data_IF_852133341287
#
_entry.id   IF_852133341287
#
_cell.length_a   1.000
_cell.length_b   1.000
_cell.length_c   1.000
_cell.angle_alpha   90.00
_cell.angle_beta   90.00
_cell.angle_gamma   90.00
#
_symmetry.space_group_name_H-M   'P 1'
#
loop_
_entity.id
_entity.type
_entity.pdbx_description
1 polymer ?
#
# COMPACT_ATOMS: atom_id res chain seq x y z
N UNK A 1 -26.64 -3.16 -6.61
CA UNK A 1 -25.49 -2.80 -6.98
C UNK A 1 -24.13 -3.02 -6.14
N UNK A 2 -23.57 -3.44 -5.74
CA UNK A 2 -22.60 -3.20 -4.33
C UNK A 2 -21.84 -2.26 -4.86
N UNK A 3 -21.62 -1.41 -3.75
CA UNK A 3 -20.84 -0.14 -3.09
C UNK A 3 -19.88 -0.50 -2.62
N UNK A 4 -18.50 0.43 -2.93
CA UNK A 4 -17.46 0.04 -1.84
C UNK A 4 -17.57 1.51 -0.72
N UNK A 5 -17.66 0.73 1.08
CA UNK A 5 -18.24 1.18 1.97
C UNK A 5 -17.55 2.66 2.61
N UNK A 6 -17.89 3.67 3.24
CA UNK A 6 -17.11 5.10 3.80
C UNK A 6 -15.99 3.94 4.42
N UNK A 7 -15.09 4.29 4.39
CA UNK A 7 -13.85 3.98 4.63
C UNK A 7 -12.23 4.52 5.42
N UNK A 8 -11.19 4.66 5.93
CA UNK A 8 -9.70 4.88 6.11
C UNK A 8 -9.19 3.39 5.65
N UNK A 9 -8.48 3.28 4.43
CA UNK A 9 -8.20 2.61 3.48
C UNK A 9 -7.15 2.19 2.93
N UNK A 10 -6.07 1.83 3.88
CA UNK A 10 -4.46 1.10 3.39
C UNK A 10 -4.68 -0.33 2.61
N UNK A 11 -4.11 0.84 1.59
CA UNK A 11 -3.41 -0.24 0.02
C UNK A 11 -1.74 -0.31 0.54
N UNK A 12 -1.80 -1.87 0.80
CA UNK A 12 0.21 -2.81 1.01
C UNK A 12 0.20 -3.06 -0.42
N UNK A 13 1.10 -3.40 -1.39
CA UNK A 13 1.68 -3.98 -2.08
C UNK A 13 2.93 -4.36 -1.78
N UNK A 14 2.71 -5.38 -2.91
CA UNK A 14 4.27 -6.32 -2.79
C UNK A 14 5.43 -5.71 -3.64
N UNK A 15 6.57 -5.46 -3.30
CA UNK A 15 7.31 -4.77 -3.80
C UNK A 15 8.89 -6.17 -3.35
N UNK A 16 8.73 -7.05 -2.68
CA UNK A 16 9.90 -7.70 -2.36
C UNK A 16 10.19 -8.67 -3.66
N UNK A 17 11.25 -8.83 -3.19
CA UNK A 17 12.49 -9.18 -4.07
C UNK A 17 11.76 -10.52 -4.77
N UNK A 18 11.71 -10.99 -6.27
CA UNK A 18 11.36 -11.95 -7.27
C UNK A 18 10.22 -11.62 -7.80
N UNK A 19 9.63 -10.37 -7.80
CA UNK A 19 8.51 -9.54 -8.37
C UNK A 19 9.79 -9.09 -9.91
N UNK A 20 8.83 -9.48 -11.14
CA UNK A 20 8.98 -9.05 -12.77
C UNK A 20 8.64 -7.67 -12.19
N UNK A 21 8.88 -6.53 -13.13
CA UNK A 21 8.67 -5.40 -13.41
C UNK A 21 7.22 -5.30 -13.79
N UNK A 22 7.12 -6.70 -14.35
CA UNK A 22 5.37 -6.92 -15.03
C UNK A 22 4.78 -7.12 -13.71
N UNK A 23 4.77 -7.93 -12.61
CA UNK A 23 3.59 -8.02 -11.69
C UNK A 23 3.86 -6.47 -11.20
N UNK A 24 4.66 -5.62 -10.89
CA UNK A 24 4.39 -4.68 -10.16
C UNK A 24 3.39 -3.77 -10.87
N UNK A 25 2.91 -3.94 -12.69
CA UNK A 25 2.73 -3.16 -13.16
C UNK A 25 1.22 -3.51 -13.14
N UNK A 26 0.96 -4.68 -13.21
CA UNK A 26 -0.35 -5.62 -13.00
C UNK A 26 -1.01 -5.12 -11.87
N UNK A 27 -0.40 -5.24 -10.40
CA UNK A 27 -0.95 -4.69 -9.05
C UNK A 27 -1.10 -3.21 -9.31
N UNK A 28 -0.12 -2.38 -9.84
CA UNK A 28 -0.89 -0.52 -9.77
C UNK A 28 -2.23 -0.71 -10.73
N UNK A 29 -1.65 -1.48 -11.54
CA UNK A 29 -3.25 -1.25 -12.68
C UNK A 29 -4.47 -1.97 -11.95
N UNK A 30 -4.39 -3.14 -11.04
CA UNK A 30 -5.54 -3.32 -10.24
C UNK A 30 -5.94 -2.63 -9.40
N UNK A 31 -4.71 -1.72 -8.43
CA UNK A 31 -5.17 -0.67 -7.48
C UNK A 31 -6.18 0.23 -8.49
N UNK A 32 -5.18 0.83 -9.36
CA UNK A 32 -6.13 1.99 -10.43
C UNK A 32 -7.72 1.51 -10.85
N UNK A 33 -8.04 0.76 -11.17
CA UNK A 33 -9.21 -0.09 -11.15
C UNK A 33 -10.35 0.17 -9.84
N UNK A 34 -9.32 -0.49 -9.09
CA UNK A 34 -10.27 -0.12 -7.56
C UNK A 34 -10.63 0.95 -7.34
N UNK A 35 -9.38 1.65 -6.80
CA UNK A 35 -9.79 3.19 -6.82
C UNK A 35 -10.78 3.58 -7.53
N UNK A 36 -10.71 3.76 -8.68
CA UNK A 36 -12.18 4.51 -9.65
C UNK A 36 -13.39 4.09 -9.77
N UNK A 37 -13.46 2.82 -8.59
CA UNK A 37 -14.62 2.43 -8.22
C UNK A 37 -14.78 2.91 -6.35
N UNK A 38 -14.22 4.03 -6.04
CA UNK A 38 -14.51 4.10 -4.69
C UNK A 38 -14.37 5.74 -4.71
N UNK A 39 -15.36 6.23 -3.55
CA UNK A 39 -15.89 7.80 -3.58
C UNK A 39 -14.42 8.35 -2.61
N UNK A 40 -13.57 9.03 -3.19
CA UNK A 40 -12.28 9.15 -2.50
C UNK A 40 -12.30 10.53 -2.24
N UNK A 41 -12.82 11.12 -1.17
CA UNK A 41 -12.49 12.68 -0.48
C UNK A 41 -12.44 12.65 1.10
N UNK A 42 -12.42 13.93 1.38
CA UNK A 42 -11.67 13.75 2.86
C UNK A 42 -13.04 14.01 3.87
N UNK A 43 -14.18 13.93 2.88
CA UNK A 43 -15.37 13.50 4.41
C UNK A 43 -16.13 12.24 3.68
N UNK A 44 -15.19 11.08 2.60
CA UNK A 44 -15.85 10.01 2.74
C UNK A 44 -15.03 8.96 2.61
N UNK A 45 -14.22 8.60 1.65
CA UNK A 45 -13.37 7.19 1.91
C UNK A 45 -12.20 8.01 1.92
N UNK A 46 -11.18 7.68 2.75
CA UNK A 46 -9.45 8.19 2.43
C UNK A 46 -8.54 7.01 1.98
N UNK A 47 -7.63 7.15 1.50
CA UNK A 47 -6.81 6.45 1.32
C UNK A 47 -5.16 6.60 1.48
N UNK A 48 -4.91 5.27 1.91
CA UNK A 48 -3.00 5.48 1.87
C UNK A 48 -2.59 4.48 0.82
N UNK A 49 -0.97 4.47 1.02
CA UNK A 49 -0.41 3.50 0.29
C UNK A 49 0.75 3.07 0.59
N UNK A 50 1.10 1.97 1.27
CA UNK A 50 2.31 1.37 1.51
C UNK A 50 2.82 0.46 0.22
N UNK A 51 4.25 0.55 0.39
CA UNK A 51 5.26 -0.86 -0.72
C UNK A 51 5.37 -1.77 0.31
N UNK A 52 5.23 -3.37 0.63
CA UNK A 52 5.94 -3.79 1.31
C UNK A 52 7.39 -4.13 0.69
N UNK A 53 8.32 -4.12 0.89
CA UNK A 53 9.62 -4.37 1.17
C UNK A 53 10.17 -4.75 2.33
N UNK A 54 11.51 -5.40 2.41
CA UNK A 54 12.42 -5.78 3.73
C UNK A 54 12.15 -4.52 4.93
N UNK A 55 12.41 -3.59 4.03
CA UNK A 55 12.21 -2.09 5.07
C UNK A 55 10.83 -1.30 4.38
N UNK A 56 9.77 -1.06 5.55
CA UNK A 56 8.66 -0.45 4.86
C UNK A 56 8.70 0.70 4.22
N UNK A 57 7.91 0.84 2.88
CA UNK A 57 8.03 1.94 2.28
C UNK A 57 6.41 2.86 2.31
N UNK A 58 6.60 3.92 2.83
CA UNK A 58 5.09 4.98 2.60
C UNK A 58 4.99 5.82 1.71
N UNK A 59 4.14 5.45 0.87
CA UNK A 59 3.88 6.05 -0.47
C UNK A 59 3.56 7.51 0.21
N UNK A 60 1.77 7.52 0.57
CA UNK A 60 1.52 8.39 1.55
C UNK A 60 0.31 8.03 1.94
N UNK A 61 -0.48 8.85 3.37
CA UNK A 61 -1.18 8.64 4.56
C UNK A 61 -2.14 9.11 3.90
N UNK A 62 -3.49 8.80 5.12
CA UNK A 62 -4.77 8.91 4.94
C UNK A 62 -5.22 10.47 5.05
N UNK A 63 -4.15 11.01 5.50
CA UNK A 63 -4.06 12.81 5.07
C UNK A 63 -3.88 13.17 3.97
N UNK A 64 -2.78 12.53 3.30
CA UNK A 64 -2.65 12.86 2.07
C UNK A 64 -4.00 13.28 1.06
N UNK A 65 -3.40 13.18 -0.37
CA UNK A 65 -4.79 13.80 -1.48
C UNK A 65 -5.63 13.15 -1.45
N UNK A 66 -6.95 14.15 -2.58
CA UNK A 66 -7.94 13.23 -3.06
C UNK A 66 -7.79 12.41 -3.93
N UNK A 67 -8.94 12.04 -4.53
CA UNK A 67 -8.91 10.93 -5.46
C UNK A 67 -8.54 11.19 -6.76
N UNK A 68 -8.68 11.82 -7.47
CA UNK A 68 -7.49 12.04 -9.13
C UNK A 68 -5.81 12.01 -8.27
N UNK A 69 -5.58 12.65 -7.23
CA UNK A 69 -4.15 12.68 -7.32
C UNK A 69 -3.77 11.16 -6.65
N UNK A 70 -4.25 10.43 -5.74
CA UNK A 70 -4.41 9.37 -5.52
C UNK A 70 -4.19 8.16 -6.60
N UNK A 71 -4.80 8.17 -7.28
CA UNK A 71 -4.50 7.37 -9.01
C UNK A 71 -3.48 7.78 -9.35
N UNK A 72 -2.98 9.24 -9.37
CA UNK A 72 -1.82 9.35 -10.19
C UNK A 72 -0.69 9.22 -9.04
N UNK A 73 -0.77 8.80 -7.96
CA UNK A 73 0.24 8.76 -7.68
C UNK A 73 0.93 6.91 -7.46
N UNK A 74 -0.76 6.49 -7.75
CA UNK A 74 -0.38 4.90 -7.79
C UNK A 74 0.16 4.87 -9.32
N UNK A 75 -0.72 5.50 -10.03
CA UNK A 75 0.08 5.92 -11.58
C UNK A 75 1.92 5.57 -11.72
N UNK A 76 2.25 6.82 -10.99
CA UNK A 76 3.79 6.93 -10.96
C UNK A 76 4.78 5.87 -9.81
N UNK A 77 4.18 4.64 -9.42
CA UNK A 77 4.70 4.03 -8.05
C UNK A 77 5.29 3.27 -8.96
N UNK A 78 7.03 3.37 -8.52
CA UNK A 78 7.73 2.49 -8.62
C UNK A 78 8.09 1.50 -7.77
N UNK A 79 8.20 -0.09 -9.07
CA UNK A 79 8.95 -0.75 -8.04
C UNK A 79 10.14 -0.71 -7.43
N UNK A 80 10.49 -0.73 -6.25
CA UNK A 80 11.52 -0.27 -5.07
C UNK A 80 11.63 -2.17 -4.81
N UNK A 81 12.75 -2.52 -4.96
CA UNK A 81 13.26 -3.82 -5.06
C UNK A 81 14.44 -3.46 -3.83
N UNK A 82 14.56 -4.65 -2.87
CA UNK A 82 16.01 -4.01 -2.00
C UNK A 82 16.77 -5.35 -2.71
N UNK A 83 17.84 -5.38 -3.81
CA UNK A 83 18.93 -5.95 -3.97
C UNK A 83 20.11 -5.82 -2.92
N UNK A 84 20.39 -6.85 -2.01
CA UNK A 84 21.05 -7.74 -1.23
C UNK A 84 22.50 -7.59 -1.83
N UNK A 85 22.87 -7.62 -2.84
CA UNK A 85 23.85 -7.57 -3.21
C UNK A 85 24.73 -6.15 -3.52
N UNK A 86 23.65 -5.45 -3.45
CA UNK A 86 23.96 -3.46 -3.77
C UNK A 86 23.69 -2.38 -2.25
N UNK A 87 22.79 -3.08 -1.64
CA UNK A 87 22.01 -2.45 -0.27
C UNK A 87 22.12 -3.81 0.77
N UNK A 88 23.44 -4.42 1.46
CA UNK A 88 23.68 -4.61 2.20
C UNK A 88 22.51 -4.86 3.52
N UNK A 89 22.44 -3.32 3.84
CA UNK A 89 22.08 -3.05 4.89
C UNK A 89 20.46 -2.47 4.65
N UNK A 90 19.90 -2.53 3.58
CA UNK A 90 18.64 -2.10 3.59
C UNK A 90 17.78 -3.08 3.15
N UNK A 91 18.15 -4.49 3.34
CA UNK A 91 17.49 -5.77 2.69
C UNK A 91 17.29 -6.26 4.07
N UNK A 92 18.02 -6.19 5.11
CA UNK A 92 17.17 -6.56 6.67
C UNK A 92 16.09 -6.84 6.44
N UNK A 93 15.00 -7.74 7.17
CA UNK A 93 13.52 -7.68 6.86
C UNK A 93 13.28 -6.72 8.43
N UNK A 94 12.69 -5.67 7.88
CA UNK A 94 12.35 -5.14 9.53
C UNK A 94 10.90 -4.65 9.20
N UNK A 95 10.06 -4.99 7.94
CA UNK A 95 8.61 -4.81 8.10
C UNK A 95 7.81 -6.39 8.47
N UNK A 96 6.46 -5.68 8.61
CA UNK A 96 5.12 -6.62 8.44
C UNK A 96 4.19 -5.82 8.42
N UNK A 97 3.33 -6.59 8.12
CA UNK A 97 1.84 -5.71 7.34
C UNK A 97 1.29 -4.69 9.34
N UNK A 98 1.62 -5.26 10.36
CA UNK A 98 1.55 -4.70 11.58
C UNK A 98 2.30 -3.48 11.66
N UNK A 99 3.26 -3.64 11.74
CA UNK A 99 4.34 -1.98 11.51
C UNK A 99 4.68 -1.01 10.39
N UNK A 100 4.01 -1.20 9.06
CA UNK A 100 2.85 -0.88 7.92
C UNK A 100 1.86 0.12 8.36
N UNK A 101 1.30 -0.78 8.88
CA UNK A 101 -0.64 -0.10 9.66
C UNK A 101 -0.45 0.75 10.60
N UNK A 102 0.44 0.71 11.34
CA UNK A 102 0.45 1.35 12.31
C UNK A 102 0.99 2.53 12.33
N UNK A 103 2.21 3.13 11.14
CA UNK A 103 2.42 3.83 10.64
C UNK A 103 1.87 4.96 9.56
N UNK A 104 0.93 4.09 8.76
CA UNK A 104 0.09 4.90 7.13
C UNK A 104 -0.58 5.06 7.89
N UNK A 105 -1.28 4.13 8.82
CA UNK A 105 -2.66 4.91 9.54
C UNK A 105 -2.62 5.48 10.80
N UNK A 106 -1.39 6.19 11.23
CA UNK A 106 -1.28 6.94 12.15
C UNK A 106 -2.16 8.39 11.86
N UNK A 107 -1.80 8.93 10.67
CA UNK A 107 -1.98 10.71 10.49
C UNK A 107 -3.19 10.57 9.14
N UNK A 108 -4.16 10.83 9.74
CA UNK A 108 -5.48 10.81 9.03
C UNK A 108 -6.63 10.31 9.01
N UNK A 109 -6.52 8.86 10.27
CA UNK A 109 -7.30 8.14 10.70
C UNK A 109 -8.51 8.76 11.31
N UNK A 110 -9.67 8.47 11.16
CA UNK A 110 -10.78 9.08 11.90
C UNK A 110 -11.42 7.68 12.28
N UNK A 111 -11.34 7.60 14.09
CA UNK A 111 -11.97 6.93 15.48
C UNK A 111 -13.27 6.15 15.06
N UNK A 112 -14.17 7.08 13.93
CA UNK A 112 -15.72 6.71 14.04
C UNK A 112 -16.00 5.81 12.64
N UNK A 113 -14.72 5.92 11.71
CA UNK A 113 -15.00 5.38 10.68
C UNK A 113 -14.27 3.60 10.22
N UNK A 114 -14.56 2.87 9.46
CA UNK A 114 -13.62 1.93 9.92
C UNK A 114 -12.67 1.84 8.99
N UNK A 115 -11.26 1.26 9.45
CA UNK A 115 -9.98 0.53 9.00
C UNK A 115 -10.44 -0.40 8.13
N UNK A 116 -9.75 0.11 6.92
CA UNK A 116 -9.66 -1.39 5.89
C UNK A 116 -7.96 -1.39 5.54
N UNK A 117 -7.43 -2.45 5.43
CA UNK A 117 -5.78 -3.04 5.06
C UNK A 117 -6.35 -3.72 3.63
N UNK A 118 -5.69 -3.40 2.43
CA UNK A 118 -5.84 -4.45 1.74
C UNK A 118 -4.70 -4.49 0.90
N UNK A 119 -4.28 -5.96 1.33
CA UNK A 119 -2.72 -6.44 1.19
C UNK A 119 -3.61 -6.84 -0.63
N UNK A 120 -2.15 -6.31 -1.25
CA UNK A 120 -2.23 -7.28 -2.55
C UNK A 120 -0.51 -7.72 -3.01
N UNK A 121 -0.62 -9.07 -3.33
CA UNK A 121 0.61 -9.64 -3.52
C UNK A 121 0.74 -11.01 -4.40
N UNK A 122 1.79 -10.64 -5.53
CA UNK A 122 2.14 -11.52 -6.62
C UNK A 122 1.79 -13.28 -6.21
N UNK A 123 1.95 -13.58 -4.79
CA UNK A 123 2.06 -15.25 -4.15
C UNK A 123 3.37 -15.65 -4.17
N UNK A 124 4.67 -14.83 -5.30
CA UNK A 124 5.63 -15.64 -5.27
C UNK A 124 6.25 -16.05 -4.04
N UNK A 125 6.54 -14.72 -2.93
CA UNK A 125 6.87 -14.63 -1.96
C UNK A 125 5.98 -14.46 -0.89
N UNK A 126 5.83 -15.53 0.32
CA UNK A 126 4.51 -15.36 1.42
C UNK A 126 5.57 -13.50 1.66
N UNK A 127 4.16 -12.55 2.22
CA UNK A 127 4.51 -11.72 2.92
C UNK A 127 4.60 -11.95 4.58
N UNK A 128 6.33 -11.92 4.91
CA UNK A 128 6.51 -12.37 6.39
C UNK A 128 6.09 -11.29 7.67
N UNK A 129 4.78 -12.24 8.36
CA UNK A 129 4.75 -11.41 9.83
C UNK A 129 5.58 -11.62 10.60
N UNK A 130 6.62 -10.80 10.65
CA UNK A 130 7.39 -10.37 11.99
C UNK A 130 6.74 -10.80 13.25
N UNK A 131 6.47 -12.17 13.57
CA UNK A 131 5.74 -12.07 15.09
C UNK A 131 6.60 -11.59 16.26
N UNK A 132 6.44 -10.28 16.57
CA UNK A 132 7.12 -10.03 17.35
C UNK A 132 6.86 -10.63 18.88
#
# INVERSE_FOLDING_TARGET
>A
QCVWPVSDTLFIVDSTLGIAPYDHVQETRFIEKVLGTMRITSNQTRIALAQFTPQPRHEFSLASEGGENAVAAVQRLQFVGCDSATDRNRCEPTASVNSIAAFSLKEGNRKTIPDVIVVISSSKWPIPELIL
#
